data_IF_060573224010
#
_entry.id   IF_060573224010
#
_cell.length_a   1.000
_cell.length_b   1.000
_cell.length_c   1.000
_cell.angle_alpha   90.00
_cell.angle_beta   90.00
_cell.angle_gamma   90.00
#
_symmetry.space_group_name_H-M   'P 1'
#
loop_
_entity.id
_entity.type
_entity.pdbx_description
1 polymer ?
#
# COMPACT_ATOMS: atom_id res chain seq x y z
N UNK A 1 -6.43 -24.86 3.77
CA UNK A 1 -6.23 -23.83 2.53
C UNK A 1 -4.76 -23.98 2.53
N UNK A 2 -4.52 -23.19 1.17
CA UNK A 2 -2.64 -23.21 0.85
C UNK A 2 -1.84 -22.45 1.62
N UNK A 3 -2.85 -21.36 1.24
CA UNK A 3 -2.09 -19.84 2.57
C UNK A 3 -3.53 -18.93 2.31
N UNK A 4 -3.24 -17.74 3.52
CA UNK A 4 -3.80 -16.85 3.67
C UNK A 4 -3.17 -15.77 4.06
N UNK A 5 -3.43 -14.28 3.00
CA UNK A 5 -2.46 -13.19 2.85
C UNK A 5 -3.44 -11.78 2.95
N UNK A 6 -3.11 -10.57 3.56
CA UNK A 6 -2.93 -9.51 3.64
C UNK A 6 -2.56 -8.78 2.36
N UNK A 7 -2.83 -8.50 1.87
CA UNK A 7 -2.11 -7.62 0.44
C UNK A 7 -2.53 -6.10 0.02
N UNK A 8 -1.39 -5.39 0.60
CA UNK A 8 -1.54 -4.12 0.13
C UNK A 8 -1.60 -3.98 -1.25
N UNK A 9 -2.36 -2.93 -2.59
CA UNK A 9 -2.37 -3.34 -3.65
C UNK A 9 -2.61 -1.81 -4.30
N UNK A 10 -1.77 -1.47 -5.11
CA UNK A 10 -1.63 -0.28 -6.02
C UNK A 10 -2.21 -0.45 -7.25
N UNK A 11 -3.59 0.65 -7.71
CA UNK A 11 -3.50 0.71 -9.24
C UNK A 11 -4.12 2.03 -9.57
N UNK A 12 -3.08 2.01 -10.89
CA UNK A 12 -2.71 3.49 -11.55
C UNK A 12 -3.57 3.34 -12.55
N UNK A 13 -4.68 4.46 -12.70
CA UNK A 13 -5.48 4.48 -14.19
C UNK A 13 -4.74 5.76 -15.31
N UNK A 14 -4.81 5.82 -16.20
CA UNK A 14 -4.52 6.67 -16.82
C UNK A 14 -5.92 6.93 -17.77
N UNK A 15 -6.38 8.06 -17.96
CA UNK A 15 -7.50 8.70 -18.25
C UNK A 15 -7.02 9.86 -19.76
N UNK A 16 -7.84 9.64 -20.78
CA UNK A 16 -8.00 10.29 -21.31
C UNK A 16 -9.84 10.52 -21.26
N UNK A 17 -10.02 12.19 -21.61
CA UNK A 17 -11.37 12.39 -21.17
C UNK A 17 -12.24 11.88 -20.76
N UNK A 18 -12.18 11.30 -19.41
CA UNK A 18 -12.52 11.13 -18.68
C UNK A 18 -13.24 8.91 -18.50
N UNK A 19 -11.94 8.78 -19.76
CA UNK A 19 -11.80 7.32 -19.73
C UNK A 19 -10.61 6.32 -19.82
N UNK A 20 -10.88 5.30 -19.18
CA UNK A 20 -9.60 4.81 -18.78
C UNK A 20 -8.99 4.02 -19.99
N UNK A 21 -7.54 4.46 -20.57
CA UNK A 21 -7.32 4.10 -21.32
C UNK A 21 -6.30 2.96 -20.82
N UNK A 22 -5.43 2.71 -19.72
CA UNK A 22 -4.57 2.29 -19.90
C UNK A 22 -4.47 1.80 -18.08
N UNK A 23 -4.49 0.38 -17.32
CA UNK A 23 -4.33 0.48 -16.01
C UNK A 23 -3.38 -0.75 -16.05
N UNK A 24 -3.11 -0.26 -14.39
CA UNK A 24 -1.53 -0.91 -13.86
C UNK A 24 -1.93 -1.05 -12.24
N UNK A 25 -1.49 -2.35 -11.90
CA UNK A 25 -1.99 -3.09 -10.91
C UNK A 25 -0.62 -3.95 -10.15
N UNK A 26 -0.39 -3.23 -8.97
CA UNK A 26 1.30 -3.90 -8.38
C UNK A 26 0.95 -4.06 -7.20
N UNK A 27 1.15 -5.32 -5.89
CA UNK A 27 1.09 -5.47 -4.97
C UNK A 27 2.97 -4.72 -4.39
N UNK A 28 2.26 -3.94 -3.18
CA UNK A 28 3.38 -2.87 -2.79
C UNK A 28 3.53 -3.55 -1.37
N UNK A 29 3.01 -4.00 -0.82
CA UNK A 29 3.34 -5.10 0.85
C UNK A 29 2.31 -6.50 0.97
N UNK A 30 3.22 -7.32 1.63
CA UNK A 30 1.39 -8.02 1.76
C UNK A 30 2.40 -8.79 3.67
N UNK A 31 1.47 -9.35 4.09
CA UNK A 31 1.70 -10.62 5.09
C UNK A 31 1.03 -11.88 4.65
N UNK A 32 1.73 -12.83 4.84
CA UNK A 32 0.80 -14.01 4.91
C UNK A 32 1.37 -14.88 5.68
N UNK A 33 0.60 -15.57 5.73
CA UNK A 33 0.57 -17.26 6.84
C UNK A 33 0.17 -18.28 6.23
N UNK A 34 0.83 -19.78 6.80
CA UNK A 34 0.85 -20.44 5.94
C UNK A 34 -0.54 -21.56 5.80
N UNK A 35 -0.20 -22.71 5.53
CA UNK A 35 -1.71 -23.44 5.69
C UNK A 35 -2.30 -23.88 6.36
N UNK A 36 -3.45 -23.86 6.37
CA UNK A 36 -4.52 -24.52 7.68
C UNK A 36 -4.79 -25.47 6.97
N UNK A 37 -4.80 -26.66 8.54
CA UNK A 37 -5.51 -27.55 8.24
C UNK A 37 -7.20 -27.66 8.17
N UNK A 38 -7.58 -28.98 7.88
CA UNK A 38 -9.17 -29.31 7.41
C UNK A 38 -9.57 -29.14 9.15
N UNK A 39 -10.40 -28.48 9.54
CA UNK A 39 -11.19 -28.57 11.15
C UNK A 39 -10.80 -27.49 11.69
N UNK A 40 -9.56 -26.66 11.23
CA UNK A 40 -8.31 -25.84 12.11
C UNK A 40 -8.85 -24.64 11.75
N UNK A 41 -8.94 -23.29 12.88
CA UNK A 41 -9.27 -22.40 12.30
C UNK A 41 -7.87 -21.37 12.87
N UNK A 42 -8.16 -20.03 12.38
CA UNK A 42 -6.41 -19.10 12.12
C UNK A 42 -7.13 -17.71 12.67
N UNK A 43 -6.67 -17.10 13.57
CA UNK A 43 -6.54 -15.58 13.99
C UNK A 43 -6.24 -14.86 13.50
N UNK A 44 -5.88 -13.18 13.09
CA UNK A 44 -4.97 -12.79 12.58
C UNK A 44 -5.32 -11.24 13.76
N UNK A 45 -4.44 -11.51 15.02
CA UNK A 45 -4.52 -10.86 15.95
C UNK A 45 -2.92 -9.92 15.82
N UNK A 46 -3.61 -8.65 15.77
CA UNK A 46 -2.24 -7.49 15.63
C UNK A 46 -1.03 -7.76 14.50
N UNK A 47 -1.59 -8.15 13.24
CA UNK A 47 -0.20 -8.32 12.69
C UNK A 47 -0.42 -6.70 12.17
N UNK A 48 1.00 -6.45 11.28
CA UNK A 48 1.22 -5.34 10.91
C UNK A 48 1.75 -5.38 9.69
N UNK A 49 1.41 -4.69 8.74
CA UNK A 49 1.80 -4.63 7.34
C UNK A 49 2.66 -3.32 7.47
N UNK A 50 3.59 -3.25 6.81
CA UNK A 50 4.60 -1.72 6.69
C UNK A 50 3.90 -1.24 5.56
N UNK A 51 3.51 0.29 5.45
CA UNK A 51 2.46 0.33 3.99
C UNK A 51 3.92 1.85 3.97
N UNK A 52 4.73 1.28 2.48
CA UNK A 52 5.70 2.35 2.10
C UNK A 52 5.23 3.62 1.89
N UNK A 53 6.03 4.56 1.57
CA UNK A 53 5.83 6.16 1.10
C UNK A 53 4.80 5.69 -0.15
N UNK A 54 3.94 6.40 0.15
CA UNK A 54 2.54 6.36 -1.50
C UNK A 54 2.58 7.46 -2.20
N UNK A 55 2.94 7.58 -3.58
CA UNK A 55 1.73 8.67 -4.11
C UNK A 55 0.49 9.08 -3.42
N UNK A 56 0.02 10.62 -3.35
CA UNK A 56 -1.12 11.26 -3.12
C UNK A 56 -2.06 10.61 -3.56
N UNK A 57 -3.57 9.96 -3.25
CA UNK A 57 -4.90 9.86 -3.89
C UNK A 57 -5.56 11.19 -4.18
N UNK A 58 -6.96 11.67 -5.02
CA UNK A 58 -7.08 12.27 -5.10
C UNK A 58 -6.85 13.29 -5.69
N UNK A 59 -5.97 13.65 -6.70
CA UNK A 59 -4.86 14.79 -7.17
C UNK A 59 -5.54 15.77 -7.86
N UNK A 60 -6.70 16.57 -6.99
CA UNK A 60 -7.24 17.80 -7.56
C UNK A 60 -6.73 18.74 -8.71
N UNK A 61 -8.04 18.98 -9.75
CA UNK A 61 -7.27 19.38 -11.13
C UNK A 61 -6.31 18.29 -11.90
N UNK A 62 -5.75 17.03 -11.66
CA UNK A 62 -5.39 16.03 -12.38
C UNK A 62 -6.57 15.17 -13.13
N UNK A 63 -6.83 14.97 -14.25
CA UNK A 63 -7.54 14.36 -15.29
C UNK A 63 -7.29 13.42 -15.74
N UNK A 64 -5.69 12.97 -15.60
CA UNK A 64 -4.83 11.94 -16.47
C UNK A 64 -4.62 10.71 -16.04
N UNK A 65 -4.45 10.97 -14.84
CA UNK A 65 -3.85 10.01 -13.84
C UNK A 65 -5.10 10.04 -12.55
N UNK A 66 -5.13 8.40 -12.07
CA UNK A 66 -5.75 8.56 -10.84
C UNK A 66 -5.14 7.53 -9.97
N UNK A 67 -4.87 7.31 -8.61
CA UNK A 67 -3.94 6.22 -7.93
C UNK A 67 -5.17 5.69 -6.67
N UNK A 68 -5.50 4.36 -6.97
CA UNK A 68 -6.32 4.06 -5.84
C UNK A 68 -5.58 2.62 -4.91
N UNK A 69 -5.59 2.65 -4.21
CA UNK A 69 -5.18 1.87 -2.84
C UNK A 69 -6.12 0.99 -1.77
N UNK A 70 -5.85 -0.50 -2.76
CA UNK A 70 -7.05 -1.20 -1.59
C UNK A 70 -5.89 -2.09 -0.77
N UNK A 71 -6.50 -2.64 0.65
CA UNK A 71 -5.93 -3.75 1.01
C UNK A 71 -7.20 -5.00 0.53
N UNK A 72 -6.67 -6.27 0.11
CA UNK A 72 -6.87 -7.44 0.27
C UNK A 72 -6.81 -8.61 0.99
N UNK A 73 -7.66 -8.96 1.60
CA UNK A 73 -7.46 -10.23 2.38
C UNK A 73 -8.06 -11.34 1.00
N UNK A 74 -7.18 -12.38 0.74
CA UNK A 74 -6.60 -13.20 -0.06
C UNK A 74 -5.90 -14.52 0.41
N UNK A 75 -7.23 -15.53 0.06
CA UNK A 75 -7.62 -17.01 0.34
C UNK A 75 -7.29 -17.47 -0.69
N UNK A 76 -6.03 -18.68 -0.65
CA UNK A 76 -5.86 -19.42 -1.79
C UNK A 76 -5.94 -20.81 -0.81
N UNK A 77 -7.17 -21.30 -1.52
CA UNK A 77 -7.57 -22.93 -1.20
C UNK A 77 -6.66 -23.52 -1.36
N UNK A 78 -7.17 -25.12 -1.23
CA UNK A 78 -6.01 -26.20 -1.81
C UNK A 78 -6.89 -26.44 -3.25
N UNK A 79 -8.23 -26.64 -3.24
CA UNK A 79 -9.28 -27.29 -4.18
C UNK A 79 -9.99 -26.34 -5.14
N UNK A 80 -9.29 -25.29 -5.12
CA UNK A 80 -10.26 -24.44 -5.85
C UNK A 80 -8.51 -23.46 -6.78
N UNK A 81 -8.49 -23.94 -7.99
CA UNK A 81 -7.55 -22.70 -8.82
C UNK A 81 -7.62 -21.56 -8.61
N UNK A 82 -8.75 -20.87 -8.71
CA UNK A 82 -9.01 -19.06 -7.80
C UNK A 82 -8.67 -19.04 -7.02
N UNK A 83 -7.76 -18.02 -6.36
CA UNK A 83 -8.02 -16.78 -5.36
C UNK A 83 -9.07 -16.37 -4.95
N UNK A 84 -9.38 -16.45 -3.56
CA UNK A 84 -10.38 -15.49 -3.08
C UNK A 84 -9.99 -14.39 -2.63
N UNK A 85 -10.41 -13.28 -2.74
CA UNK A 85 -9.91 -11.87 -2.49
C UNK A 85 -11.51 -11.37 -2.09
N UNK A 86 -11.04 -10.92 -0.60
CA UNK A 86 -11.95 -10.34 0.19
C UNK A 86 -11.73 -8.77 0.23
N UNK A 87 -12.31 -7.56 -0.24
CA UNK A 87 -11.97 -6.23 -0.07
C UNK A 87 -12.04 -5.60 1.06
N UNK A 88 -11.07 -4.91 1.88
CA UNK A 88 -11.32 -4.24 3.17
C UNK A 88 -10.97 -2.61 2.86
N UNK A 89 -12.35 -2.35 3.26
CA UNK A 89 -12.26 -0.66 3.12
C UNK A 89 -11.26 0.26 3.86
N UNK A 90 -10.09 0.64 3.02
CA UNK A 90 -9.43 1.52 3.08
C UNK A 90 -9.31 2.94 3.51
N UNK A 91 -8.98 4.08 4.30
CA UNK A 91 -8.44 5.14 4.33
C UNK A 91 -7.23 5.59 4.61
N UNK A 92 -6.76 6.12 3.35
CA UNK A 92 -5.02 6.39 3.78
C UNK A 92 -5.25 8.02 4.13
N UNK A 93 -4.28 8.59 5.19
CA UNK A 93 -4.39 10.11 5.56
C UNK A 93 -3.03 9.81 5.21
N UNK A 94 -2.05 11.29 4.60
CA UNK A 94 -1.01 12.07 5.07
C UNK A 94 -0.15 12.29 6.44
N UNK A 95 0.18 12.00 7.01
CA UNK A 95 1.51 12.55 8.03
C UNK A 95 0.70 13.84 7.95
N UNK A 96 0.32 14.29 9.82
CA UNK A 96 0.11 15.53 9.94
C UNK A 96 1.52 15.78 9.78
N UNK A 97 1.86 16.92 9.18
CA UNK A 97 3.18 18.29 9.60
C UNK A 97 3.27 18.26 10.78
N UNK A 98 4.09 18.06 11.88
CA UNK A 98 4.53 18.74 12.91
C UNK A 98 5.35 19.40 12.93
N UNK A 99 4.59 20.77 13.17
CA UNK A 99 5.44 22.06 13.32
C UNK A 99 6.55 22.00 14.09
N UNK A 100 7.99 22.35 13.72
CA UNK A 100 9.14 22.58 14.68
C UNK A 100 9.23 23.16 15.93
N UNK A 101 9.37 22.47 17.28
CA UNK A 101 9.12 22.58 18.30
C UNK A 101 7.51 22.44 18.90
N UNK A 102 6.79 21.74 18.45
CA UNK A 102 5.12 21.21 18.92
C UNK A 102 5.58 20.15 19.93
N UNK A 103 5.21 20.62 21.05
CA UNK A 103 5.52 19.69 22.06
C UNK A 103 4.92 18.00 21.72
N UNK A 104 5.22 17.24 22.35
CA UNK A 104 5.28 15.75 22.05
C UNK A 104 4.06 15.04 22.17
N UNK A 105 2.86 15.76 22.42
CA UNK A 105 1.86 15.30 23.33
C UNK A 105 0.31 15.18 22.64
N UNK A 106 -0.07 16.41 21.61
CA UNK A 106 -0.70 16.76 21.00
C UNK A 106 -1.80 15.57 20.37
N UNK A 107 -0.99 14.70 19.50
CA UNK A 107 -1.91 13.33 18.78
C UNK A 107 -1.28 11.77 19.99
N UNK A 108 -1.71 10.87 20.27
CA UNK A 108 -1.38 10.24 20.70
C UNK A 108 -0.32 9.15 19.80
N UNK A 109 0.68 9.54 19.92
CA UNK A 109 1.62 8.54 19.20
C UNK A 109 1.29 6.76 19.22
N UNK A 110 0.50 6.13 18.29
CA UNK A 110 0.45 4.96 18.70
C UNK A 110 1.45 4.07 18.64
N UNK A 111 1.91 3.34 19.45
CA UNK A 111 2.97 2.42 19.98
C UNK A 111 2.97 1.70 18.62
N UNK A 112 4.39 2.16 18.19
CA UNK A 112 5.03 1.01 17.12
C UNK A 112 4.42 1.62 15.95
N UNK A 113 4.21 2.77 15.17
CA UNK A 113 4.05 3.66 13.88
C UNK A 113 5.23 4.46 13.96
N UNK A 114 6.13 3.88 13.29
CA UNK A 114 7.32 4.44 12.86
C UNK A 114 7.18 5.74 11.69
N UNK A 115 7.48 7.11 12.81
CA UNK A 115 7.34 8.32 11.60
C UNK A 115 8.32 8.91 10.70
N UNK A 116 8.59 9.22 9.70
CA UNK A 116 9.72 9.64 9.48
C UNK A 116 9.65 11.29 9.78
N UNK A 117 11.12 11.61 10.27
CA UNK A 117 11.25 12.88 10.91
C UNK A 117 11.00 14.01 9.55
N UNK A 118 11.19 13.45 8.35
CA UNK A 118 11.04 13.93 6.84
C UNK A 118 10.48 13.42 5.85
N UNK A 119 9.63 14.00 4.68
CA UNK A 119 8.93 13.48 3.77
C UNK A 119 9.58 12.70 3.52
N UNK A 120 9.34 11.66 2.97
CA UNK A 120 9.93 10.37 2.36
C UNK A 120 9.48 11.28 1.07
N UNK A 121 10.91 11.61 0.05
CA UNK A 121 10.59 12.12 -1.68
C UNK A 121 11.14 10.65 -1.69
N UNK A 122 10.40 9.90 -2.31
CA UNK A 122 10.85 8.20 -2.81
C UNK A 122 10.78 8.80 -4.70
N UNK A 123 12.09 8.34 -5.11
CA UNK A 123 12.89 8.26 -6.03
C UNK A 123 13.71 7.35 -6.74
N UNK A 124 13.59 6.12 -6.35
CA UNK A 124 14.54 5.41 -6.75
C UNK A 124 15.17 5.06 -8.32
N UNK A 125 14.59 5.32 -9.11
CA UNK A 125 15.21 5.69 -10.59
C UNK A 125 16.03 6.79 -10.75
N UNK A 126 15.83 7.86 -9.81
CA UNK A 126 16.75 9.37 -9.57
C UNK A 126 17.98 8.72 -9.28
N UNK A 127 18.43 7.79 -8.97
CA UNK A 127 19.89 7.30 -8.46
C UNK A 127 20.58 6.31 -9.77
N UNK A 128 19.26 5.77 -10.71
CA UNK A 128 19.92 4.91 -11.39
C UNK A 128 20.28 5.83 -13.43
N UNK A 129 20.33 7.34 -12.72
CA UNK A 129 20.45 8.21 -13.77
C UNK A 129 21.28 9.40 -13.36
N UNK A 130 21.86 9.20 -12.55
CA UNK A 130 23.70 10.04 -12.56
C UNK A 130 24.57 9.63 -13.90
N UNK A 131 24.37 10.06 -14.80
CA UNK A 131 25.32 10.73 -15.90
C UNK A 131 26.41 9.88 -16.19
N UNK A 132 26.42 9.07 -16.87
CA UNK A 132 27.67 8.25 -17.46
C UNK A 132 27.89 9.90 -18.56
N UNK A 133 28.68 10.44 -18.42
CA UNK A 133 29.57 11.42 -19.36
C UNK A 133 30.64 10.84 -19.88
N UNK A 134 30.48 10.01 -20.71
CA UNK A 134 31.75 9.18 -21.36
C UNK A 134 32.42 10.49 -21.97
N UNK A 135 33.73 10.80 -21.59
CA UNK A 135 34.60 11.96 -22.64
C UNK A 135 34.97 10.69 -23.73
#
# INVERSE_FOLDING_TARGET
>A
MKSTKASLTETIQYLCRGKVLASETRELANVSRGKIRPGEGEEWLNEQMYVPPLPPTNLRGCHLINVLYHVYFVISPKSLDKEIKLQIPIVLATYPLRPEGAPAGTAPSKRGAHYPSTLPIFRPWLDDKAFEIQE
#
